data_IF_601135791664
#
_entry.id   IF_601135791664
#
_cell.length_a   1.000
_cell.length_b   1.000
_cell.length_c   1.000
_cell.angle_alpha   90.00
_cell.angle_beta   90.00
_cell.angle_gamma   90.00
#
_symmetry.space_group_name_H-M   'P 1'
#
loop_
_entity.id
_entity.type
_entity.pdbx_description
1 polymer ?
#
# COMPACT_ATOMS: atom_id res chain seq x y z
N UNK A 1 -13.33 14.66 8.27
CA UNK A 1 -12.75 14.13 7.46
C UNK A 1 -11.45 14.51 7.04
N UNK A 2 -10.00 14.26 7.26
CA UNK A 2 -9.07 14.93 7.03
C UNK A 2 -9.54 15.97 5.46
N UNK A 3 -9.10 16.87 5.61
CA UNK A 3 -8.70 17.79 4.21
C UNK A 3 -7.53 16.86 3.33
N UNK A 4 -7.79 16.63 2.13
CA UNK A 4 -6.52 15.99 1.75
C UNK A 4 -5.80 16.85 0.94
N UNK A 5 -4.57 16.81 -0.28
CA UNK A 5 -3.42 17.52 -0.41
C UNK A 5 -3.98 16.51 -1.66
N UNK A 6 -3.51 17.63 -3.18
CA UNK A 6 -3.38 16.98 -4.37
C UNK A 6 -1.89 16.58 -4.46
N UNK A 7 -1.55 15.19 -4.21
CA UNK A 7 -0.34 14.37 -4.54
C UNK A 7 -0.62 13.50 -5.86
N UNK A 8 -1.60 12.82 -6.14
CA UNK A 8 -1.94 11.88 -7.17
C UNK A 8 -2.91 12.58 -8.28
N UNK A 9 -2.39 11.53 -9.03
CA UNK A 9 -3.11 12.22 -10.56
C UNK A 9 -4.44 10.97 -10.69
N UNK A 10 -5.92 11.65 -9.96
CA UNK A 10 -7.01 11.03 -9.98
C UNK A 10 -8.34 10.79 -11.03
N UNK A 11 -8.87 10.82 -10.76
CA UNK A 11 -9.00 9.10 -10.68
C UNK A 11 -8.16 8.52 -11.75
N UNK A 12 -7.66 7.18 -11.37
CA UNK A 12 -6.62 6.38 -11.78
C UNK A 12 -7.64 5.35 -13.06
N UNK A 13 -6.80 5.06 -14.00
CA UNK A 13 -7.84 4.25 -15.17
C UNK A 13 -8.04 3.09 -14.39
N UNK A 14 -9.18 2.36 -14.99
CA UNK A 14 -9.57 0.82 -14.95
C UNK A 14 -9.32 0.35 -16.29
N UNK A 15 -8.35 -0.68 -16.87
CA UNK A 15 -8.05 -0.69 -17.50
C UNK A 15 -8.60 -2.84 -18.04
N UNK A 16 -9.26 -3.04 -18.72
CA UNK A 16 -9.78 -4.21 -18.77
C UNK A 16 -8.32 -5.05 -19.46
N UNK A 17 -7.91 -6.79 -18.80
CA UNK A 17 -7.26 -7.77 -19.66
C UNK A 17 -7.85 -8.31 -20.04
N UNK A 18 -7.17 -8.34 -21.20
CA UNK A 18 -8.35 -9.18 -22.70
C UNK A 18 -7.48 -10.50 -22.89
N UNK A 19 -6.41 -9.96 -22.99
CA UNK A 19 -5.18 -10.80 -23.71
C UNK A 19 -5.13 -12.30 -22.32
N UNK A 20 -4.88 -11.50 -21.22
CA UNK A 20 -4.36 -12.17 -20.05
C UNK A 20 -5.89 -13.25 -19.68
N UNK A 21 -7.12 -12.24 -19.41
CA UNK A 21 -8.67 -12.94 -19.64
C UNK A 21 -8.58 -14.10 -20.61
N UNK A 22 -8.01 -14.16 -21.88
CA UNK A 22 -8.50 -15.24 -23.37
C UNK A 22 -7.50 -16.14 -22.38
N UNK A 23 -6.11 -15.66 -22.02
CA UNK A 23 -4.73 -16.88 -21.68
C UNK A 23 -5.71 -17.66 -20.81
N UNK A 24 -6.21 -17.24 -19.27
CA UNK A 24 -6.31 -18.25 -18.33
C UNK A 24 -7.70 -18.53 -18.36
N UNK A 25 -8.58 -17.93 -19.13
CA UNK A 25 -10.04 -19.32 -19.53
C UNK A 25 -11.03 -18.70 -18.13
N UNK A 26 -10.88 -17.80 -17.29
CA UNK A 26 -11.30 -17.33 -16.46
C UNK A 26 -12.47 -16.21 -16.48
N UNK A 27 -12.51 -15.66 -15.58
CA UNK A 27 -13.25 -14.34 -15.22
C UNK A 27 -12.92 -13.02 -15.86
N UNK A 28 -13.34 -11.86 -16.41
CA UNK A 28 -13.49 -11.28 -17.12
C UNK A 28 -12.44 -10.40 -15.86
N UNK A 29 -11.02 -10.00 -15.87
CA UNK A 29 -10.02 -9.34 -15.50
C UNK A 29 -9.84 -7.70 -15.92
N UNK A 30 -10.20 -7.14 -15.00
CA UNK A 30 -9.39 -5.93 -15.10
C UNK A 30 -8.73 -5.28 -13.91
N UNK A 31 -7.72 -4.23 -14.11
CA UNK A 31 -6.54 -3.96 -13.30
C UNK A 31 -7.25 -2.03 -13.09
N UNK A 32 -7.40 -1.75 -11.21
CA UNK A 32 -7.27 -0.38 -11.00
C UNK A 32 -6.05 -0.44 -11.08
N UNK A 33 -5.29 0.91 -11.93
CA UNK A 33 -4.12 0.93 -12.24
C UNK A 33 -3.13 2.55 -11.39
N UNK A 34 -3.12 2.06 -10.02
CA UNK A 34 -2.82 2.77 -8.70
C UNK A 34 -0.69 3.19 -8.77
N UNK A 35 -0.47 2.11 -9.78
CA UNK A 35 0.89 2.31 -10.08
C UNK A 35 0.97 4.08 -11.42
N UNK A 36 -0.32 4.14 -11.42
CA UNK A 36 -0.79 5.79 -12.55
C UNK A 36 -0.90 6.97 -11.64
N UNK A 37 -0.50 6.61 -10.31
CA UNK A 37 -0.60 7.67 -9.25
C UNK A 37 0.09 9.17 -9.59
N UNK A 38 0.99 8.82 -10.05
CA UNK A 38 1.79 9.87 -10.75
C UNK A 38 3.51 10.04 -9.56
N UNK A 39 3.30 10.48 -8.84
CA UNK A 39 3.98 11.20 -7.33
C UNK A 39 5.34 9.72 -7.14
N UNK A 40 6.41 10.04 -7.53
CA UNK A 40 7.55 9.33 -7.29
C UNK A 40 7.68 7.73 -7.80
N UNK A 41 7.07 7.91 -9.21
CA UNK A 41 6.76 6.72 -9.88
C UNK A 41 5.37 5.98 -9.44
N UNK A 42 4.25 6.29 -9.16
CA UNK A 42 3.49 6.43 -8.33
C UNK A 42 3.17 4.69 -8.06
N UNK A 43 2.17 4.69 -7.15
CA UNK A 43 1.49 3.56 -6.01
C UNK A 43 0.54 3.64 -5.50
N UNK A 44 -0.25 2.62 -5.01
CA UNK A 44 -1.18 3.26 -3.83
C UNK A 44 -1.10 3.73 -2.92
N UNK A 45 0.43 3.96 -2.10
CA UNK A 45 0.99 4.92 -1.13
C UNK A 45 0.39 6.20 -1.27
N UNK A 46 0.14 6.68 -2.58
CA UNK A 46 0.34 7.87 -2.81
C UNK A 46 -1.40 8.48 -2.02
N UNK A 47 -2.39 7.65 -2.25
CA UNK A 47 -3.79 8.07 -2.19
C UNK A 47 -3.65 8.48 -0.44
N UNK A 48 -2.66 7.62 0.41
CA UNK A 48 -2.78 7.65 1.96
C UNK A 48 -1.78 8.35 2.16
N UNK A 49 -0.66 8.72 1.58
CA UNK A 49 -0.49 10.29 1.47
C UNK A 49 -0.56 11.72 1.02
N UNK A 50 -2.27 11.89 0.70
CA UNK A 50 -2.36 12.78 0.60
C UNK A 50 -3.45 13.28 1.70
N UNK A 51 -3.68 12.33 2.80
CA UNK A 51 -4.41 12.74 3.84
C UNK A 51 -3.14 12.93 5.25
N UNK A 52 -2.61 12.00 4.70
CA UNK A 52 -1.12 11.92 5.99
C UNK A 52 -0.37 12.88 6.10
N UNK A 53 -0.48 13.52 4.81
CA UNK A 53 1.02 15.22 4.24
C UNK A 53 -0.02 16.07 4.66
N UNK A 54 -1.33 16.27 4.44
CA UNK A 54 -2.24 17.34 5.03
C UNK A 54 -2.17 17.62 6.46
N UNK A 55 -2.59 16.43 7.06
CA UNK A 55 -2.61 16.00 8.12
C UNK A 55 -0.97 16.90 9.15
N UNK A 56 -0.17 15.80 8.34
CA UNK A 56 1.45 16.54 9.38
C UNK A 56 1.39 18.52 9.05
N UNK A 57 0.85 18.83 8.16
CA UNK A 57 0.96 20.46 7.26
C UNK A 57 -0.25 21.25 8.68
N UNK A 58 -1.19 20.04 8.53
CA UNK A 58 -1.87 20.73 9.65
C UNK A 58 -1.85 21.16 11.22
N UNK A 59 -0.78 20.11 11.47
CA UNK A 59 -0.31 20.18 12.81
C UNK A 59 0.81 21.08 12.36
N UNK A 60 1.78 21.71 11.40
CA UNK A 60 2.73 22.68 11.76
C UNK A 60 4.02 21.50 11.37
N UNK A 61 4.39 20.67 11.37
CA UNK A 61 5.43 19.31 10.84
C UNK A 61 5.67 19.77 9.48
N UNK A 62 7.09 19.62 9.50
CA UNK A 62 8.05 20.34 8.61
C UNK A 62 8.90 18.81 8.19
N UNK A 63 8.80 17.62 8.60
CA UNK A 63 9.79 16.42 8.28
C UNK A 63 8.67 15.62 8.34
N UNK A 64 8.64 14.43 7.45
CA UNK A 64 8.07 13.30 7.35
C UNK A 64 9.14 12.76 7.89
N UNK A 65 8.98 11.68 8.87
CA UNK A 65 9.68 10.38 9.05
C UNK A 65 8.88 8.72 9.38
N UNK A 66 9.17 7.82 8.46
CA UNK A 66 8.76 6.46 8.28
C UNK A 66 9.78 5.48 8.60
N UNK A 67 9.44 4.36 8.13
CA UNK A 67 10.20 3.34 7.60
C UNK A 67 10.03 2.17 7.29
N UNK A 68 10.73 1.31 6.43
CA UNK A 68 10.18 0.26 5.67
C UNK A 68 11.56 -1.13 5.01
N UNK A 69 11.53 -1.33 4.38
CA UNK A 69 12.39 -2.42 4.04
C UNK A 69 13.78 -1.15 2.99
N UNK A 70 14.67 -1.82 2.97
CA UNK A 70 15.94 -0.98 2.19
C UNK A 70 15.11 -0.44 0.82
N UNK A 71 14.49 -1.17 -0.01
CA UNK A 71 13.52 -0.57 -1.23
C UNK A 71 11.87 -0.69 -0.74
N UNK A 72 11.79 -0.35 -0.66
CA UNK A 72 10.46 0.25 0.51
C UNK A 72 10.11 0.32 -0.36
N UNK A 73 8.87 0.80 -1.22
CA UNK A 73 7.92 1.57 -1.92
C UNK A 73 7.10 2.67 -1.34
N UNK A 74 6.97 2.16 0.02
CA UNK A 74 6.25 3.41 0.80
C UNK A 74 7.39 4.66 1.30
N UNK A 75 8.65 3.77 1.51
CA UNK A 75 9.55 4.74 1.95
C UNK A 75 10.07 6.21 0.65
N UNK A 76 9.98 5.51 -0.66
CA UNK A 76 10.11 6.30 -1.79
C UNK A 76 8.96 7.02 -2.00
N UNK A 77 7.42 6.59 -1.95
CA UNK A 77 6.64 7.76 -2.01
C UNK A 77 6.63 8.61 -0.65
N UNK A 78 7.23 8.44 0.28
CA UNK A 78 6.88 9.40 1.56
C UNK A 78 8.11 10.52 1.25
N UNK A 79 9.30 10.05 0.41
CA UNK A 79 10.29 10.73 0.23
C UNK A 79 10.06 11.52 -0.96
N UNK A 80 9.04 11.45 -1.99
CA UNK A 80 8.54 12.48 -3.33
C UNK A 80 7.89 13.12 -2.63
N UNK A 81 6.50 12.65 -1.67
CA UNK A 81 5.96 13.48 -1.31
C UNK A 81 6.28 14.81 0.05
N UNK A 82 7.39 14.63 0.37
CA UNK A 82 8.52 15.12 1.41
C UNK A 82 9.16 16.21 0.42
N UNK A 83 9.57 15.84 -0.63
CA UNK A 83 10.06 16.87 -1.79
C UNK A 83 9.37 17.88 -2.64
N UNK A 84 8.03 17.29 -3.02
CA UNK A 84 7.36 17.47 -3.32
C UNK A 84 6.68 18.80 -2.45
N UNK A 85 6.42 18.83 -1.38
CA UNK A 85 6.13 19.81 -0.60
C UNK A 85 6.96 20.60 0.17
N UNK A 86 8.15 20.66 -0.31
CA UNK A 86 9.42 21.09 0.55
C UNK A 86 9.73 21.13 2.05
N UNK A 87 9.32 19.59 2.33
CA UNK A 87 9.27 19.12 4.22
C UNK A 87 10.72 18.03 3.86
N UNK A 88 11.59 18.25 4.91
CA UNK A 88 12.36 17.34 5.17
C UNK A 88 11.78 15.89 4.78
N UNK A 89 12.92 14.32 5.11
CA UNK A 89 12.37 13.15 4.75
C UNK A 89 13.62 12.75 5.85
N UNK A 90 13.19 11.74 6.77
CA UNK A 90 13.77 11.22 7.44
C UNK A 90 13.56 9.33 7.18
N UNK A 91 13.95 8.19 6.53
CA UNK A 91 13.55 7.14 6.14
C UNK A 91 14.73 5.88 7.07
N UNK A 92 13.62 5.28 7.91
CA UNK A 92 14.39 4.15 8.69
C UNK A 92 14.46 3.17 8.02
N UNK A 93 15.60 2.38 7.33
CA UNK A 93 15.76 1.50 6.26
C UNK A 93 16.18 0.16 7.13
N UNK A 94 14.69 -0.57 7.05
CA UNK A 94 15.47 -1.97 8.30
C UNK A 94 16.44 -2.88 6.67
N UNK A 95 17.42 -3.15 7.17
CA UNK A 95 18.27 -3.41 6.92
C UNK A 95 19.86 -2.92 6.75
N UNK A 96 20.70 -3.76 5.72
CA UNK A 96 22.01 -3.58 5.68
C UNK A 96 21.92 -1.78 4.33
N UNK A 97 22.94 -1.22 5.16
CA UNK A 97 23.45 -0.54 3.37
C UNK A 97 23.99 -1.24 2.51
N UNK A 98 23.64 -1.42 1.36
CA UNK A 98 23.70 -2.12 0.33
C UNK A 98 25.21 -1.64 -0.40
N UNK A 99 25.69 -0.16 0.19
CA UNK A 99 26.65 0.45 -0.69
C UNK A 99 26.56 0.95 -1.76
N UNK A 100 25.95 0.41 -2.92
CA UNK A 100 25.05 1.12 -3.92
C UNK A 100 23.51 1.41 -4.39
N UNK A 101 23.68 2.95 -4.35
CA UNK A 101 22.26 3.12 -4.94
C UNK A 101 21.24 3.00 -6.20
N UNK A 102 20.32 1.90 -5.79
CA UNK A 102 20.11 1.28 -6.72
C UNK A 102 18.23 1.42 -6.66
N UNK A 103 17.17 0.61 -7.56
CA UNK A 103 16.00 0.97 -7.33
C UNK A 103 14.98 2.15 -6.53
N UNK A 104 14.49 1.62 -5.51
CA UNK A 104 13.90 2.80 -4.77
C UNK A 104 14.83 3.75 -3.83
N UNK A 105 15.78 2.79 -3.64
CA UNK A 105 16.99 4.10 -2.50
C UNK A 105 17.33 5.11 -3.12
N UNK A 106 17.86 4.49 -4.81
CA UNK A 106 18.60 5.80 -5.45
C UNK A 106 17.36 6.74 -5.59
N UNK A 107 15.76 6.34 -5.72
CA UNK A 107 14.82 7.41 -5.20
C UNK A 107 14.53 8.30 -4.66
N UNK A 108 15.19 7.51 -3.38
CA UNK A 108 14.65 8.25 -1.94
C UNK A 108 16.00 9.30 -1.64
N UNK A 109 17.19 8.78 -2.22
CA UNK A 109 18.63 9.93 -2.19
C UNK A 109 18.09 11.04 -3.32
N UNK A 110 17.72 10.65 -4.74
CA UNK A 110 17.51 11.85 -5.46
C UNK A 110 16.03 12.88 -4.70
N UNK A 111 15.38 12.09 -3.91
CA UNK A 111 14.70 13.12 -3.49
C UNK A 111 14.69 13.79 -2.55
N UNK A 112 16.11 13.75 -2.04
CA UNK A 112 17.26 14.34 -0.59
C UNK A 112 16.46 13.88 0.30
N UNK A 113 16.19 12.84 0.75
CA UNK A 113 15.76 12.08 2.71
C UNK A 113 16.92 11.74 2.90
N UNK A 114 16.84 11.70 4.27
CA UNK A 114 18.12 11.51 5.07
C UNK A 114 18.03 9.95 5.30
N UNK A 115 18.99 8.98 4.77
CA UNK A 115 18.51 7.52 5.33
C UNK A 115 19.35 7.10 6.54
N UNK A 116 18.83 6.29 6.97
CA UNK A 116 19.09 5.63 8.64
C UNK A 116 19.00 4.09 8.47
N UNK A 117 19.91 3.20 8.26
CA UNK A 117 20.28 1.76 8.11
C UNK A 117 19.84 1.19 9.50
N UNK A 118 19.32 -0.11 9.71
CA UNK A 118 18.85 -0.17 10.33
C UNK A 118 18.80 -1.45 10.89
N UNK A 119 19.23 -2.53 12.06
CA UNK A 119 18.90 -3.84 12.10
C UNK A 119 17.36 -4.19 11.92
N UNK A 120 16.75 -5.19 11.27
CA UNK A 120 15.46 -5.67 11.26
C UNK A 120 14.64 -5.53 12.89
N UNK A 121 15.08 -5.96 13.53
CA UNK A 121 14.51 -6.21 14.78
C UNK A 121 14.60 -4.67 15.80
N UNK A 122 15.45 -3.88 15.25
CA UNK A 122 15.94 -2.68 15.74
C UNK A 122 14.61 -1.69 14.85
N UNK A 123 13.87 -1.86 13.74
CA UNK A 123 13.64 -0.77 13.49
C UNK A 123 12.51 -0.06 13.88
N UNK A 124 11.59 -0.60 15.07
CA UNK A 124 10.66 0.27 15.80
C UNK A 124 11.07 1.04 16.75
N UNK A 125 12.33 0.84 17.40
CA UNK A 125 12.81 0.97 18.49
C UNK A 125 13.42 2.29 17.97
N UNK A 126 14.10 2.21 16.37
CA UNK A 126 14.70 3.11 15.66
C UNK A 126 14.08 4.57 15.45
N UNK A 127 12.96 3.74 14.70
CA UNK A 127 12.07 4.93 14.12
C UNK A 127 11.78 6.08 15.05
N UNK A 128 11.58 5.55 16.88
CA UNK A 128 10.80 6.02 17.79
C UNK A 128 12.16 7.09 18.18
N UNK A 129 13.08 6.36 18.01
CA UNK A 129 14.89 7.16 18.68
C UNK A 129 14.75 8.36 17.10
N UNK A 130 15.04 8.13 16.11
CA UNK A 130 14.91 9.15 15.26
C UNK A 130 13.81 10.28 15.20
N UNK A 131 12.48 9.68 15.26
CA UNK A 131 11.48 10.66 15.91
C UNK A 131 11.98 11.96 17.06
N UNK A 132 12.01 11.04 18.03
CA UNK A 132 12.56 11.92 19.32
C UNK A 132 13.57 12.70 19.29
N UNK A 133 14.32 12.43 18.17
CA UNK A 133 15.80 13.46 18.25
C UNK A 133 15.67 14.40 17.34
N UNK A 134 14.92 14.09 16.19
CA UNK A 134 14.19 15.46 15.31
C UNK A 134 13.37 16.48 16.05
N UNK A 135 12.47 15.46 17.34
CA UNK A 135 12.00 16.57 17.66
C UNK A 135 12.80 17.40 18.64
N UNK A 136 14.31 17.16 19.22
CA UNK A 136 15.28 17.93 19.94
C UNK A 136 15.99 18.77 19.17
N UNK A 137 16.04 18.51 17.94
CA UNK A 137 16.83 19.58 16.83
C UNK A 137 15.96 20.50 16.61
N UNK A 138 14.48 20.44 16.46
CA UNK A 138 13.72 21.19 16.22
C UNK A 138 13.12 21.27 14.94
N UNK A 139 13.05 20.28 14.12
CA UNK A 139 12.94 19.68 13.36
C UNK A 139 11.47 19.27 12.64
N UNK A 140 10.51 19.54 13.59
CA UNK A 140 9.16 19.38 14.06
C UNK A 140 8.48 18.74 13.30
N UNK A 141 8.71 17.33 13.49
CA UNK A 141 8.81 15.93 13.05
C UNK A 141 7.33 15.39 12.83
N UNK A 142 6.61 14.22 11.72
CA UNK A 142 5.49 14.05 11.45
C UNK A 142 5.68 12.48 11.31
N UNK A 143 5.26 11.66 12.47
CA UNK A 143 5.71 10.33 12.23
C UNK A 143 4.50 9.62 11.14
N UNK A 144 4.80 8.68 9.91
CA UNK A 144 4.12 8.12 9.43
C UNK A 144 4.44 6.95 9.76
N UNK A 145 3.33 5.71 10.08
CA UNK A 145 3.28 4.38 10.17
C UNK A 145 3.80 3.53 9.11
N UNK A 146 4.17 2.33 9.69
CA UNK A 146 4.58 1.51 8.68
C UNK A 146 4.09 1.14 7.40
N UNK A 147 3.66 1.19 6.55
CA UNK A 147 2.79 1.22 5.00
C UNK A 147 1.57 2.51 5.35
N UNK A 148 2.09 3.83 5.63
CA UNK A 148 1.31 4.78 5.83
C UNK A 148 -0.18 4.31 6.62
N UNK A 149 -0.25 3.16 7.34
CA UNK A 149 -1.80 2.46 7.83
C UNK A 149 -1.88 3.23 9.20
N UNK A 150 -3.06 3.81 9.25
CA UNK A 150 -3.39 4.85 10.41
C UNK A 150 -4.83 5.66 9.94
N UNK A 151 -5.53 5.20 10.61
CA UNK A 151 -6.83 6.01 10.54
C UNK A 151 -7.04 6.83 9.63
N UNK A 152 -6.07 8.19 9.61
CA UNK A 152 -5.66 9.27 8.80
C UNK A 152 -5.45 8.62 6.99
N UNK A 153 -4.44 7.83 7.14
CA UNK A 153 -4.18 7.11 6.20
C UNK A 153 -5.10 6.09 5.16
N UNK A 154 -5.81 5.40 5.73
CA UNK A 154 -6.77 4.46 5.56
C UNK A 154 -7.71 5.22 4.75
N UNK A 155 -8.21 6.78 5.05
CA UNK A 155 -9.34 7.52 4.13
C UNK A 155 -9.02 7.44 2.66
N UNK A 156 -7.34 7.64 2.25
CA UNK A 156 -7.10 6.98 0.72
C UNK A 156 -8.09 6.04 0.27
N UNK A 157 -7.97 4.85 0.67
CA UNK A 157 -8.78 3.80 0.10
C UNK A 157 -10.03 3.47 0.61
N UNK A 158 -10.51 4.25 1.09
CA UNK A 158 -12.13 4.79 1.60
C UNK A 158 -12.50 5.20 -0.07
N UNK A 159 -11.71 6.48 -0.37
CA UNK A 159 -11.87 7.29 -1.09
C UNK A 159 -11.62 6.31 -2.54
N UNK A 160 -10.78 5.73 -2.87
CA UNK A 160 -10.86 4.74 -3.96
C UNK A 160 -12.23 3.95 -4.12
N UNK A 161 -12.60 3.38 -2.92
CA UNK A 161 -13.87 2.72 -3.33
C UNK A 161 -15.25 3.94 -3.71
N UNK A 162 -14.99 5.02 -3.21
CA UNK A 162 -15.92 5.77 -3.97
C UNK A 162 -15.55 6.25 -5.54
N UNK A 163 -14.39 6.47 -5.80
CA UNK A 163 -13.85 6.55 -7.18
C UNK A 163 -14.79 5.65 -7.86
N UNK A 164 -14.26 4.17 -7.62
CA UNK A 164 -14.55 2.99 -8.37
C UNK A 164 -16.11 3.13 -8.65
N UNK A 165 -16.53 3.23 -7.37
CA UNK A 165 -18.55 3.52 -7.63
C UNK A 165 -18.44 4.37 -9.22
N UNK A 166 -17.84 5.50 -9.03
CA UNK A 166 -17.67 6.84 -9.91
C UNK A 166 -17.40 6.55 -11.18
N UNK A 167 -16.47 5.51 -11.52
CA UNK A 167 -16.05 4.88 -12.80
C UNK A 167 -17.44 4.05 -13.23
N UNK A 168 -18.16 3.39 -12.53
CA UNK A 168 -19.49 2.57 -12.63
C UNK A 168 -18.93 0.69 -13.62
N UNK A 169 -17.87 0.44 -12.73
CA UNK A 169 -17.15 -0.85 -12.63
C UNK A 169 -17.75 -1.10 -11.34
N UNK A 170 -18.12 -2.40 -10.98
CA UNK A 170 -18.88 -2.98 -9.84
C UNK A 170 -18.40 -4.85 -10.17
N UNK A 171 -17.51 -5.06 -9.79
CA UNK A 171 -16.48 -6.11 -9.97
C UNK A 171 -16.98 -7.34 -8.78
N UNK A 172 -17.18 -8.41 -9.42
CA UNK A 172 -17.47 -9.69 -7.95
C UNK A 172 -16.48 -9.70 -7.05
N UNK A 173 -15.09 -9.45 -7.42
CA UNK A 173 -14.03 -9.69 -6.34
C UNK A 173 -13.00 -8.49 -7.05
N UNK A 174 -12.29 -7.84 -5.38
CA UNK A 174 -11.26 -6.75 -5.80
C UNK A 174 -10.02 -7.97 -4.75
N UNK A 175 -9.07 -8.06 -5.65
CA UNK A 175 -7.82 -8.87 -5.14
C UNK A 175 -6.95 -8.03 -5.16
N UNK A 176 -5.79 -7.80 -3.78
CA UNK A 176 -4.82 -6.93 -3.42
C UNK A 176 -3.52 -7.23 -2.63
N UNK A 177 -2.51 -6.91 -3.22
CA UNK A 177 -1.29 -7.57 -2.38
C UNK A 177 -1.69 -6.88 -0.76
N UNK A 178 -1.93 -7.71 0.24
CA UNK A 178 -1.74 -7.30 1.78
C UNK A 178 -0.85 -7.47 2.38
N UNK A 179 -0.09 -6.21 3.57
CA UNK A 179 0.81 -6.88 4.26
C UNK A 179 0.58 -5.76 5.55
N UNK A 180 0.96 -4.17 5.09
CA UNK A 180 0.27 -3.52 6.68
C UNK A 180 -0.91 -3.05 6.72
N UNK A 181 -2.05 -3.74 5.72
CA UNK A 181 -3.59 -3.92 6.15
C UNK A 181 -4.00 -2.92 5.73
N UNK A 182 -3.75 -1.68 5.87
CA UNK A 182 -4.30 -0.17 5.31
C UNK A 182 -5.07 -0.24 4.34
N UNK A 183 -4.57 -0.21 3.24
CA UNK A 183 -5.22 -0.34 1.84
C UNK A 183 -6.42 -1.13 1.52
N UNK A 184 -6.42 -2.41 2.37
CA UNK A 184 -7.70 -3.36 3.00
C UNK A 184 -8.76 -2.89 3.42
N UNK A 185 -8.21 -2.54 4.70
CA UNK A 185 -9.14 -1.95 5.77
C UNK A 185 -9.90 -0.92 5.06
N UNK A 186 -9.25 0.37 4.55
CA UNK A 186 -9.92 1.35 3.50
C UNK A 186 -10.91 0.90 2.42
N UNK A 187 -10.51 -0.65 1.89
CA UNK A 187 -11.59 -0.96 0.43
C UNK A 187 -12.82 -1.15 1.69
N UNK A 188 -12.51 -2.25 2.36
CA UNK A 188 -13.77 -2.62 3.14
C UNK A 188 -14.87 -1.77 3.63
N UNK A 189 -13.71 -0.57 4.59
CA UNK A 189 -14.84 0.86 4.97
C UNK A 189 -15.19 1.15 3.58
N UNK A 190 -15.17 1.42 2.72
CA UNK A 190 -15.31 2.54 1.62
C UNK A 190 -16.20 1.67 0.92
N UNK A 191 -16.19 0.15 0.31
CA UNK A 191 -16.96 -0.72 0.41
C UNK A 191 -18.48 -0.66 0.69
N UNK A 192 -18.62 -0.61 2.07
CA UNK A 192 -19.84 -0.09 3.42
C UNK A 192 -20.65 1.16 2.75
N UNK A 193 -19.63 2.52 2.56
CA UNK A 193 -20.48 2.84 2.17
C UNK A 193 -20.72 3.44 0.94
N UNK A 194 -20.34 2.72 0.07
CA UNK A 194 -20.98 3.19 -1.51
C UNK A 194 -21.57 1.93 -2.07
N UNK A 195 -21.82 0.86 -0.97
CA UNK A 195 -23.31 -0.01 -1.39
C UNK A 195 -22.50 -0.84 -2.30
N UNK A 196 -20.78 -1.51 -1.95
CA UNK A 196 -20.46 -2.36 -3.33
C UNK A 196 -20.77 -3.60 -2.63
N UNK A 197 -21.14 -4.72 -3.26
CA UNK A 197 -21.88 -6.36 -3.07
C UNK A 197 -20.70 -7.39 -3.38
N UNK A 198 -19.45 -6.75 -3.80
CA UNK A 198 -18.54 -7.71 -4.23
C UNK A 198 -17.72 -8.09 -2.80
N UNK A 199 -16.75 -9.33 -3.25
CA UNK A 199 -16.20 -9.78 -1.78
C UNK A 199 -13.98 -8.66 -2.14
N UNK A 200 -13.49 -8.81 -1.09
CA UNK A 200 -12.31 -8.05 -0.87
C UNK A 200 -11.68 -9.32 -0.89
N UNK A 201 -10.43 -9.81 -1.57
CA UNK A 201 -9.44 -10.63 -1.27
C UNK A 201 -8.36 -10.33 -1.11
N UNK A 202 -7.43 -9.89 0.09
CA UNK A 202 -6.25 -10.00 0.20
C UNK A 202 -5.01 -11.04 0.33
N UNK A 203 -4.43 -10.94 -1.16
CA UNK A 203 -3.31 -11.92 -0.88
C UNK A 203 -2.23 -11.80 0.05
N UNK A 204 -1.83 -12.23 1.40
CA UNK A 204 -0.74 -11.78 2.11
C UNK A 204 0.89 -11.81 1.66
N UNK A 205 1.03 -10.73 1.74
CA UNK A 205 3.07 -10.81 1.63
C UNK A 205 3.52 -11.21 2.55
N UNK A 206 3.66 -11.07 3.67
CA UNK A 206 4.54 -11.44 5.18
C UNK A 206 3.93 -12.11 6.45
N UNK A 207 2.47 -12.37 5.94
CA UNK A 207 1.96 -13.01 7.65
C UNK A 207 0.81 -13.49 7.31
N UNK A 208 1.00 -14.64 8.39
CA UNK A 208 -0.80 -15.55 8.53
C UNK A 208 -1.83 -14.96 8.08
N UNK A 209 -2.58 -15.54 7.71
CA UNK A 209 -4.22 -15.57 7.79
C UNK A 209 -4.90 -14.88 8.63
N UNK A 210 -4.88 -15.75 9.64
CA UNK A 210 -5.14 -14.91 11.19
C UNK A 210 -4.33 -13.72 11.83
N UNK A 211 -2.96 -13.66 11.64
CA UNK A 211 -2.23 -12.31 12.18
C UNK A 211 -3.49 -10.93 11.25
N UNK A 212 -3.01 -10.88 9.39
CA UNK A 212 -3.39 -10.35 8.81
C UNK A 212 -4.98 -9.71 8.56
N UNK A 213 -5.82 -10.93 9.03
CA UNK A 213 -7.30 -10.39 9.17
C UNK A 213 -7.71 -9.55 10.60
N UNK A 214 -6.98 -9.94 11.92
CA UNK A 214 -6.95 -9.70 12.92
C UNK A 214 -6.42 -7.97 12.83
N UNK A 215 -5.15 -8.09 11.95
CA UNK A 215 -4.35 -6.84 12.19
C UNK A 215 -5.71 -5.56 10.82
N UNK A 216 -6.22 -6.03 10.04
CA UNK A 216 -7.06 -5.06 9.13
C UNK A 216 -8.44 -5.05 9.83
N UNK A 217 -9.30 -5.60 10.56
CA UNK A 217 -9.98 -5.88 10.82
C UNK A 217 -10.01 -4.98 12.42
N UNK A 218 -8.81 -4.66 13.72
CA UNK A 218 -8.59 -3.67 14.10
C UNK A 218 -8.39 -2.21 13.31
N UNK A 219 -7.45 -2.28 12.60
CA UNK A 219 -7.47 -1.07 11.85
C UNK A 219 -9.04 -0.58 11.34
N UNK A 220 -9.48 -1.15 10.40
CA UNK A 220 -10.68 -0.61 10.41
C UNK A 220 -11.83 -0.47 10.80
N UNK A 221 -11.58 -0.86 12.32
CA UNK A 221 -12.69 -0.66 13.29
C UNK A 221 -11.98 0.87 13.92
N UNK A 222 -11.15 0.51 14.22
CA UNK A 222 -10.28 1.89 14.52
C UNK A 222 -10.47 3.22 13.56
N UNK A 223 -10.47 3.13 12.22
CA UNK A 223 -10.84 4.19 11.47
C UNK A 223 -12.42 4.46 11.84
N UNK A 224 -13.54 3.38 11.56
CA UNK A 224 -14.45 3.83 12.04
C UNK A 224 -15.01 4.11 13.05
N UNK A 225 -14.47 4.68 14.11
CA UNK A 225 -14.43 4.85 15.31
C UNK A 225 -14.11 6.30 14.90
N UNK A 226 -12.42 6.33 14.90
CA UNK A 226 -11.92 7.65 14.00
C UNK A 226 -13.24 8.51 13.14
N UNK A 227 -13.53 8.02 12.69
CA UNK A 227 -14.70 8.36 11.15
C UNK A 227 -15.96 8.85 11.91
N UNK A 228 -16.19 8.41 13.28
CA UNK A 228 -17.93 8.66 13.82
C UNK A 228 -18.77 7.91 13.38
N UNK A 229 -18.23 6.43 12.73
CA UNK A 229 -19.25 5.88 12.06
C UNK A 229 -19.22 4.52 13.04
N UNK A 230 -20.60 4.54 13.73
CA UNK A 230 -20.69 3.60 14.05
C UNK A 230 -20.37 1.85 13.67
N UNK A 231 -19.77 1.22 14.09
CA UNK A 231 -19.23 0.02 12.68
C UNK A 231 -18.45 -0.37 13.45
N UNK A 232 -18.25 -1.90 13.88
CA UNK A 232 -17.08 -2.72 14.39
C UNK A 232 -16.92 -3.82 12.91
N UNK A 233 -15.44 -4.03 13.07
CA UNK A 233 -15.24 -4.90 11.62
C UNK A 233 -14.69 -6.20 12.58
N UNK A 234 -14.93 -7.28 12.77
CA UNK A 234 -14.39 -8.47 12.94
C UNK A 234 -13.62 -9.26 11.86
N UNK A 235 -12.75 -10.27 12.60
CA UNK A 235 -11.79 -10.69 11.61
C UNK A 235 -12.44 -11.30 10.62
N UNK A 236 -13.28 -12.31 10.81
CA UNK A 236 -14.23 -13.06 10.22
C UNK A 236 -15.16 -12.12 8.89
N UNK A 237 -15.29 -11.05 8.89
CA UNK A 237 -15.31 -9.79 7.66
C UNK A 237 -14.21 -9.76 6.94
N UNK A 238 -13.01 -10.14 7.00
CA UNK A 238 -11.97 -10.06 6.35
C UNK A 238 -11.01 -11.29 5.75
N UNK A 239 -11.28 -11.01 4.27
CA UNK A 239 -11.07 -11.90 3.69
C UNK A 239 -9.34 -11.91 3.11
N UNK A 240 -8.82 -12.90 3.44
CA UNK A 240 -7.03 -12.92 3.52
C UNK A 240 -7.04 -14.47 2.85
N UNK A 241 -5.69 -14.73 2.55
CA UNK A 241 -5.38 -15.94 1.52
C UNK A 241 -3.46 -15.99 1.90
N UNK A 242 -3.04 -16.11 2.47
CA UNK A 242 -1.71 -16.81 3.05
C UNK A 242 -0.88 -17.57 2.21
N UNK A 243 -1.44 -18.53 1.59
CA UNK A 243 -0.64 -19.53 0.86
C UNK A 243 0.45 -18.96 -0.02
N UNK A 244 0.57 -17.68 -0.37
CA UNK A 244 2.07 -17.16 -1.26
C UNK A 244 3.04 -16.63 -0.48
N UNK A 245 3.13 -16.50 0.51
CA UNK A 245 3.48 -15.84 1.76
C UNK A 245 4.74 -16.67 2.04
N UNK A 246 4.71 -17.80 2.33
CA UNK A 246 5.19 -19.11 2.89
C UNK A 246 7.14 -18.66 2.67
N UNK A 247 7.20 -18.23 1.80
CA UNK A 247 8.74 -18.28 1.30
C UNK A 247 9.30 -16.67 1.98
N UNK A 248 8.97 -16.16 2.63
CA UNK A 248 9.19 -15.01 3.41
C UNK A 248 8.67 -13.57 2.44
N UNK A 249 8.59 -12.19 3.44
CA UNK A 249 8.78 -10.87 2.64
C UNK A 249 10.19 -11.01 1.44
N UNK A 250 9.93 -10.65 0.61
CA UNK A 250 11.06 -10.33 -0.34
C UNK A 250 11.46 -11.25 -1.14
N UNK A 251 11.34 -12.91 -0.84
CA UNK A 251 12.06 -13.73 -1.46
C UNK A 251 10.85 -14.06 -2.55
N UNK A 252 11.64 -13.56 -3.80
CA UNK A 252 10.68 -13.82 -5.54
C UNK A 252 10.85 -15.71 -5.49
N UNK A 253 9.28 -16.25 -5.76
CA UNK A 253 9.54 -17.47 -6.66
C UNK A 253 8.79 -18.02 -7.53
N UNK A 254 9.20 -18.66 -8.45
CA UNK A 254 9.21 -18.85 -9.79
C UNK A 254 7.32 -18.68 -10.09
N UNK A 255 6.65 -18.63 -8.99
CA UNK A 255 4.98 -18.69 -9.11
C UNK A 255 5.06 -17.02 -9.30
N UNK A 256 5.73 -15.96 -8.22
CA UNK A 256 5.45 -14.59 -8.70
C UNK A 256 6.31 -14.20 -9.87
N UNK A 257 7.33 -15.02 -10.65
CA UNK A 257 8.02 -14.67 -11.45
C UNK A 257 7.13 -14.90 -12.96
N UNK A 258 6.77 -15.88 -13.05
CA UNK A 258 5.50 -16.26 -14.25
C UNK A 258 4.80 -15.43 -14.38
N UNK A 259 3.99 -15.31 -12.94
CA UNK A 259 2.96 -13.85 -12.79
C UNK A 259 3.02 -12.64 -13.84
N UNK A 260 4.81 -12.38 -13.10
CA UNK A 260 4.69 -10.62 -13.79
C UNK A 260 5.58 -11.02 -14.81
N UNK A 261 6.12 -11.63 -15.29
CA UNK A 261 5.90 -12.37 -17.20
C UNK A 261 4.89 -12.14 -17.80
N UNK A 262 3.53 -13.14 -17.26
CA UNK A 262 2.27 -12.79 -18.07
C UNK A 262 1.81 -11.33 -18.43
N UNK A 263 1.73 -10.83 -17.39
CA UNK A 263 1.22 -9.52 -16.88
C UNK A 263 1.82 -8.66 -18.26
N UNK A 264 3.27 -8.45 -18.04
CA UNK A 264 4.41 -8.00 -19.11
C UNK A 264 4.18 -8.06 -20.10
N UNK A 265 3.92 -9.38 -20.66
CA UNK A 265 4.06 -10.02 -22.12
C UNK A 265 2.85 -10.32 -22.53
N UNK A 266 1.55 -10.14 -21.58
CA UNK A 266 0.12 -9.87 -22.74
C UNK A 266 -0.28 -8.68 -22.45
N UNK A 267 -0.21 -7.73 -21.63
CA UNK A 267 -0.96 -6.22 -21.65
C UNK A 267 0.30 -5.51 -21.25
N UNK A 268 1.84 -5.81 -21.17
CA UNK A 268 2.43 -4.37 -21.11
C UNK A 268 2.47 -4.23 -19.96
N UNK A 269 1.91 -4.46 -18.76
CA UNK A 269 1.98 -4.16 -17.01
C UNK A 269 2.87 -4.30 -16.61
N UNK A 270 3.95 -3.58 -16.03
CA UNK A 270 5.03 -3.97 -15.21
C UNK A 270 4.85 -4.53 -13.63
N UNK A 271 5.10 -5.54 -12.83
CA UNK A 271 4.49 -5.45 -11.38
C UNK A 271 5.84 -6.14 -10.55
N UNK A 272 5.55 -4.93 -9.28
CA UNK A 272 6.74 -5.30 -8.27
C UNK A 272 7.08 -6.85 -8.01
N UNK A 273 8.29 -7.04 -7.76
CA UNK A 273 8.24 -8.73 -6.86
C UNK A 273 7.66 -8.92 -5.69
N UNK A 274 7.61 -8.19 -4.79
CA UNK A 274 7.25 -8.22 -3.77
C UNK A 274 5.34 -8.26 -3.11
N UNK A 275 5.25 -7.39 -3.86
CA UNK A 275 3.43 -6.95 -3.55
C UNK A 275 2.78 -7.42 -4.77
N UNK A 276 2.65 -6.69 -5.91
CA UNK A 276 1.64 -6.84 -7.44
C UNK A 276 1.81 -8.24 -7.40
N UNK A 277 3.25 -8.43 -7.97
CA UNK A 277 3.69 -9.74 -8.65
C UNK A 277 3.26 -11.28 -7.50
N UNK A 278 2.83 -11.30 -5.91
CA UNK A 278 2.71 -12.45 -5.17
C UNK A 278 1.11 -12.13 -5.48
N UNK A 279 0.46 -10.78 -5.24
CA UNK A 279 -1.01 -10.70 -5.65
C UNK A 279 -1.52 -11.18 -6.80
N UNK A 280 -0.60 -10.99 -8.22
CA UNK A 280 -0.93 -11.65 -9.23
C UNK A 280 -1.16 -13.45 -9.31
N UNK A 281 0.38 -13.46 -8.98
CA UNK A 281 0.61 -15.20 -8.39
C UNK A 281 -0.34 -15.54 -7.85
N UNK A 282 -1.03 -15.10 -6.67
CA UNK A 282 -2.61 -15.90 -6.47
C UNK A 282 -3.58 -15.48 -6.82
N UNK A 283 -3.78 -14.64 -7.55
CA UNK A 283 -4.88 -14.02 -8.58
C UNK A 283 -4.82 -15.10 -9.38
N UNK A 284 -3.96 -15.91 -10.80
CA UNK A 284 -3.37 -16.60 -11.44
C UNK A 284 -3.75 -17.94 -11.15
N UNK A 285 -3.52 -18.87 -9.68
CA UNK A 285 -3.31 -19.78 -9.35
C UNK A 285 -4.68 -20.17 -8.82
N UNK A 286 -5.66 -18.84 -8.04
CA UNK A 286 -7.07 -19.15 -7.76
C UNK A 286 -7.93 -19.51 -8.94
N UNK A 287 -7.65 -18.68 -10.16
CA UNK A 287 -8.12 -18.98 -11.34
C UNK A 287 -7.90 -20.24 -11.82
N UNK A 288 -7.16 -20.82 -12.60
CA UNK A 288 -6.72 -21.92 -11.99
C UNK A 288 -7.17 -23.04 -11.96
N UNK A 289 -7.88 -22.81 -10.33
CA UNK A 289 -8.21 -23.63 -9.20
C UNK A 289 -9.69 -23.33 -9.72
N UNK A 290 -10.61 -22.93 -10.29
CA UNK A 290 -11.77 -22.32 -10.52
C UNK A 290 -12.56 -21.50 -8.66
N UNK A 291 -11.73 -20.63 -8.58
CA UNK A 291 -12.15 -20.07 -7.32
C UNK A 291 -13.64 -19.21 -7.54
N UNK A 292 -13.06 -18.49 -8.30
CA UNK A 292 -13.96 -17.36 -8.86
C UNK A 292 -14.86 -17.71 -9.22
#
# INVERSE_FOLDING_TARGET
>A
MTERIVLAHLPTPIEPLPRLTKLLQGPRLFIKRDDLTGLGLGGNKTRKLEYLAADALAQGCRTLITTGAVQSNHCRQVAAAAARLGLGCILVLAGEDPGSRQGNLLLDELSGAKLVFVPKEERDQRLQQAFTHAEEDGMQPYLIPYGGSNPVGVQGYIQAMQELRDQNLQPDWIVLASSSGGTQAGLILGAQQTGFSGRILGISVDKSEEELESLIAKLASQTAAWLGIDKKIESEDVLVNDAYCRAGYGILQPVETEAIRLFARTEGILLDPVYTGRAAAGLIDLIRKGFF
#
